data_IF_427831685361
#
_entry.id   IF_427831685361
#
_cell.length_a   1.000
_cell.length_b   1.000
_cell.length_c   1.000
_cell.angle_alpha   90.00
_cell.angle_beta   90.00
_cell.angle_gamma   90.00
#
_symmetry.space_group_name_H-M   'P 1'
#
loop_
_entity.id
_entity.type
_entity.pdbx_description
1 polymer ?
#
# COMPACT_ATOMS: atom_id res chain seq x y z
N UNK A 1 -2.09 -10.68 4.75
CA UNK A 1 -0.36 -9.92 5.03
C UNK A 1 -1.09 -8.56 5.67
N UNK A 2 0.38 -8.65 6.89
CA UNK A 2 0.25 -6.91 7.64
C UNK A 2 1.56 -6.73 7.26
N UNK A 3 1.10 -4.88 7.04
CA UNK A 3 2.32 -4.31 7.06
C UNK A 3 2.20 -3.46 8.02
N UNK A 4 3.57 -2.99 8.45
CA UNK A 4 3.93 -1.62 9.48
C UNK A 4 4.44 -0.71 8.51
N UNK A 5 3.96 0.87 8.55
CA UNK A 5 4.98 1.53 7.84
C UNK A 5 5.39 1.23 6.24
N UNK A 6 6.45 1.37 6.22
CA UNK A 6 7.20 1.23 4.63
C UNK A 6 6.68 -0.76 4.42
N UNK A 7 6.70 -1.84 5.58
CA UNK A 7 6.38 -3.04 5.58
C UNK A 7 4.49 -2.78 4.66
N UNK A 8 3.91 -1.42 5.35
CA UNK A 8 2.66 -1.60 4.96
C UNK A 8 2.63 -0.92 3.40
N UNK A 9 3.62 -0.32 2.78
CA UNK A 9 3.61 -0.24 1.58
C UNK A 9 3.59 -1.01 0.85
N UNK A 10 4.86 -2.30 1.20
CA UNK A 10 4.85 -3.07 0.39
C UNK A 10 3.60 -4.18 0.08
N UNK A 11 3.09 -3.87 1.43
CA UNK A 11 1.48 -5.29 1.55
C UNK A 11 0.48 -4.77 0.77
N UNK A 12 0.19 -3.05 1.13
CA UNK A 12 -0.53 -2.49 -0.29
C UNK A 12 -0.35 -2.55 -1.31
N UNK A 13 1.07 -2.43 -2.06
CA UNK A 13 1.77 -2.64 -3.47
C UNK A 13 1.42 -4.11 -3.42
N UNK A 14 1.52 -5.26 -3.35
CA UNK A 14 1.12 -6.36 -3.23
C UNK A 14 -0.37 -6.77 -3.36
N UNK A 15 -1.03 -6.47 -2.56
CA UNK A 15 -2.53 -6.20 -2.43
C UNK A 15 -3.21 -5.96 -3.80
N UNK A 16 -2.29 -4.40 -4.14
CA UNK A 16 -3.45 -3.98 -5.53
C UNK A 16 -2.43 -4.62 -6.64
N UNK A 17 -1.48 -4.40 -7.02
CA UNK A 17 -0.40 -5.36 -8.00
C UNK A 17 -0.21 -7.08 -7.96
N UNK A 18 -0.69 -8.14 -7.39
CA UNK A 18 -0.74 -9.75 -7.45
C UNK A 18 -0.31 -9.73 -8.83
N UNK A 19 0.17 -11.22 -8.86
CA UNK A 19 0.10 -11.94 -10.39
C UNK A 19 0.78 -10.92 -11.39
N UNK A 20 2.10 -10.12 -11.05
CA UNK A 20 2.53 -9.30 -11.75
C UNK A 20 1.59 -8.26 -12.36
N UNK A 21 0.10 -8.01 -11.35
CA UNK A 21 -1.12 -7.32 -11.87
C UNK A 21 -1.39 -7.63 -13.10
N UNK A 22 -2.76 -7.39 -13.49
CA UNK A 22 -3.22 -6.37 -14.44
C UNK A 22 -1.98 -5.26 -14.51
N UNK A 23 -0.67 -5.63 -14.98
CA UNK A 23 -0.21 -5.87 -16.30
C UNK A 23 -0.18 -6.29 -17.09
N UNK A 24 -0.92 -5.14 -18.15
CA UNK A 24 -1.27 -5.71 -19.24
C UNK A 24 0.17 -5.97 -19.81
N UNK A 25 0.36 -6.92 -20.31
CA UNK A 25 2.05 -7.29 -20.95
C UNK A 25 2.34 -6.09 -21.98
N UNK A 26 3.20 -5.25 -22.02
CA UNK A 26 3.97 -4.02 -22.77
C UNK A 26 3.30 -2.31 -22.34
N UNK A 27 2.09 -2.58 -21.52
CA UNK A 27 1.81 -1.78 -20.04
C UNK A 27 3.04 -0.44 -20.10
N UNK A 28 2.34 0.88 -19.75
CA UNK A 28 3.49 2.18 -18.93
C UNK A 28 3.95 1.07 -17.43
N UNK A 29 3.30 0.54 -17.41
CA UNK A 29 3.46 0.01 -15.78
C UNK A 29 4.57 -1.40 -15.49
N UNK A 30 3.94 -1.93 -16.62
CA UNK A 30 5.28 -2.89 -17.04
C UNK A 30 6.07 -2.66 -17.04
N UNK A 31 6.78 -1.57 -17.92
CA UNK A 31 7.78 -1.01 -18.31
C UNK A 31 8.53 -0.36 -17.01
N UNK A 32 7.84 0.52 -16.70
CA UNK A 32 7.99 1.25 -15.14
C UNK A 32 8.42 -0.43 -14.37
N UNK A 33 7.92 -1.54 -13.97
CA UNK A 33 8.13 -2.14 -13.17
C UNK A 33 9.54 -3.08 -13.38
N UNK A 34 9.37 -3.11 -14.51
CA UNK A 34 11.05 -3.53 -15.39
C UNK A 34 11.87 -3.14 -14.78
N UNK A 35 11.90 -1.66 -15.26
CA UNK A 35 12.83 -0.60 -15.34
C UNK A 35 13.60 -0.24 -13.77
N UNK A 36 12.43 -0.95 -12.51
CA UNK A 36 12.60 -0.62 -11.24
C UNK A 36 13.13 -1.72 -10.62
N UNK A 37 12.82 -2.69 -10.80
CA UNK A 37 13.03 -4.13 -10.30
C UNK A 37 13.32 -5.35 -11.05
N UNK A 38 13.92 -4.65 -12.28
CA UNK A 38 14.56 -6.05 -13.42
C UNK A 38 12.79 -6.43 -13.86
N UNK A 39 13.45 -7.41 -15.17
CA UNK A 39 12.18 -7.70 -16.14
C UNK A 39 11.90 -9.51 -15.34
N UNK A 40 10.94 -9.60 -15.00
CA UNK A 40 10.25 -10.86 -14.57
C UNK A 40 11.07 -11.86 -15.31
N UNK A 41 11.21 -12.94 -15.05
CA UNK A 41 11.01 -14.09 -15.60
C UNK A 41 10.19 -14.86 -15.81
N UNK A 42 9.12 -14.87 -17.08
CA UNK A 42 7.90 -15.61 -17.57
C UNK A 42 8.45 -16.96 -17.29
N UNK A 43 9.26 -17.61 -17.51
CA UNK A 43 9.96 -19.09 -16.88
C UNK A 43 10.00 -19.77 -15.95
N UNK A 44 10.49 -18.41 -14.94
CA UNK A 44 10.45 -19.05 -13.53
C UNK A 44 9.27 -19.65 -13.26
N UNK A 45 8.44 -20.58 -12.43
CA UNK A 45 7.82 -21.43 -11.84
C UNK A 45 7.16 -20.25 -10.30
N UNK A 46 8.69 -19.68 -9.76
CA UNK A 46 8.38 -18.68 -8.78
C UNK A 46 7.29 -17.69 -9.20
N UNK A 47 8.04 -16.61 -10.41
CA UNK A 47 7.34 -15.71 -11.12
C UNK A 47 6.08 -15.84 -11.63
N UNK A 48 5.50 -17.68 -11.65
CA UNK A 48 4.40 -17.75 -12.49
C UNK A 48 3.36 -18.03 -10.98
N UNK A 49 3.57 -18.56 -10.15
CA UNK A 49 2.99 -18.14 -9.25
C UNK A 49 1.73 -17.33 -8.67
N UNK A 50 0.81 -17.33 -7.93
CA UNK A 50 0.66 -16.25 -7.76
C UNK A 50 0.45 -15.82 -6.24
N UNK A 51 0.72 -14.31 -5.72
CA UNK A 51 0.74 -13.98 -4.71
C UNK A 51 -0.50 -13.10 -4.38
N UNK A 52 -1.92 -13.73 -4.77
CA UNK A 52 -2.94 -13.49 -4.22
C UNK A 52 -3.20 -13.25 -3.08
N UNK A 53 -3.71 -12.35 -2.17
CA UNK A 53 -3.81 -11.90 -0.35
C UNK A 53 -5.53 -12.44 -0.65
N UNK A 54 -5.67 -12.97 0.77
CA UNK A 54 -6.79 -12.65 1.27
C UNK A 54 -7.63 -11.70 1.67
N UNK A 55 -6.50 -10.96 2.35
CA UNK A 55 -6.95 -9.75 3.47
C UNK A 55 -5.46 -9.21 3.28
N UNK A 56 -5.51 -7.70 3.29
CA UNK A 56 -4.35 -7.00 4.01
C UNK A 56 -5.09 -5.72 5.19
N UNK A 57 -4.14 -5.98 6.20
CA UNK A 57 -3.83 -5.33 7.10
C UNK A 57 -2.69 -3.91 6.81
N UNK A 58 -3.06 -2.75 7.33
CA UNK A 58 -2.01 -1.48 6.89
C UNK A 58 -1.94 -1.00 8.17
N UNK A 59 -0.98 -0.96 8.82
CA UNK A 59 -0.63 -0.15 9.93
C UNK A 59 0.41 1.26 10.30
N UNK A 60 -0.36 2.53 10.36
CA UNK A 60 0.27 3.72 9.91
C UNK A 60 1.48 3.45 8.75
N UNK A 61 0.87 2.89 7.59
CA UNK A 61 1.35 2.71 6.44
C UNK A 61 1.43 3.85 5.85
N UNK A 62 2.44 4.07 5.09
CA UNK A 62 3.16 4.48 3.92
C UNK A 62 2.01 4.17 2.48
N UNK A 63 1.48 4.41 2.37
CA UNK A 63 0.72 3.81 0.78
C UNK A 63 0.54 4.54 -0.42
N UNK A 64 1.89 5.82 -0.15
CA UNK A 64 2.27 6.27 -1.44
C UNK A 64 3.44 7.10 -1.25
N UNK A 65 4.72 7.23 -2.36
CA UNK A 65 5.67 7.36 -2.10
C UNK A 65 5.35 9.21 -1.51
N UNK A 66 6.72 9.48 -0.62
CA UNK A 66 7.38 10.75 -0.05
C UNK A 66 6.89 11.93 -1.68
N UNK A 67 6.75 13.28 -1.66
CA UNK A 67 6.86 13.93 -2.47
C UNK A 67 7.96 13.82 -2.96
N UNK A 68 7.65 15.04 -4.57
CA UNK A 68 8.55 15.52 -5.55
C UNK A 68 10.51 15.49 -4.99
N UNK A 69 10.45 16.19 -3.85
CA UNK A 69 11.28 16.88 -3.17
C UNK A 69 12.48 15.95 -2.67
N UNK A 70 11.86 14.76 -2.02
CA UNK A 70 12.98 13.84 -1.67
C UNK A 70 13.45 12.35 -3.17
N UNK A 71 13.15 12.50 -4.12
CA UNK A 71 14.25 12.37 -5.37
C UNK A 71 15.62 12.17 -5.73
N UNK A 72 16.35 11.96 -5.60
CA UNK A 72 17.67 12.51 -5.71
C UNK A 72 18.02 12.74 -7.36
N UNK A 73 18.73 14.14 -8.10
CA UNK A 73 18.87 14.61 -8.81
C UNK A 73 19.19 13.48 -10.11
N UNK A 74 20.51 12.74 -9.26
CA UNK A 74 20.61 11.47 -10.61
C UNK A 74 20.17 10.15 -10.32
N UNK A 75 18.48 10.29 -9.84
CA UNK A 75 17.96 9.00 -9.99
C UNK A 75 17.83 8.77 -11.06
N UNK A 76 18.20 6.89 -11.46
CA UNK A 76 17.73 6.81 -12.94
C UNK A 76 16.12 6.80 -13.19
N UNK A 77 15.28 7.27 -12.45
CA UNK A 77 14.18 7.83 -12.74
C UNK A 77 14.29 8.87 -14.24
N UNK A 78 14.59 9.99 -13.93
CA UNK A 78 14.61 11.26 -14.64
C UNK A 78 15.27 11.25 -16.13
N UNK A 79 15.41 10.12 -16.58
CA UNK A 79 15.79 9.93 -18.46
C UNK A 79 14.21 9.01 -18.81
N UNK A 80 13.62 8.15 -18.49
CA UNK A 80 12.97 7.19 -18.84
C UNK A 80 11.66 7.32 -18.18
N UNK A 81 11.71 8.21 -16.81
CA UNK A 81 10.64 7.72 -16.05
C UNK A 81 9.90 9.50 -15.53
N UNK A 82 9.19 9.83 -15.94
CA UNK A 82 8.55 11.50 -15.30
C UNK A 82 8.43 10.92 -14.26
N UNK A 83 9.02 12.09 -13.35
CA UNK A 83 8.38 12.30 -11.84
C UNK A 83 7.28 11.87 -11.65
N UNK A 84 6.08 12.17 -12.52
CA UNK A 84 4.51 11.95 -12.34
C UNK A 84 4.38 10.59 -12.60
N UNK A 85 5.01 10.53 -13.49
CA UNK A 85 4.87 8.82 -13.97
C UNK A 85 5.32 7.88 -12.59
N UNK A 86 6.31 8.49 -12.27
CA UNK A 86 6.91 7.68 -11.13
C UNK A 86 5.98 7.91 -9.15
N UNK A 87 5.35 8.87 -9.12
CA UNK A 87 4.33 9.16 -8.27
C UNK A 87 3.20 8.44 -8.40
N UNK A 88 2.75 8.35 -9.69
CA UNK A 88 1.74 7.80 -10.05
C UNK A 88 1.13 6.30 -9.89
N UNK A 89 2.34 5.74 -11.10
CA UNK A 89 3.32 4.29 -10.46
C UNK A 89 3.41 3.57 -8.93
N UNK A 90 3.94 4.48 -8.14
CA UNK A 90 4.22 3.77 -6.96
C UNK A 90 2.80 4.20 -6.02
N UNK A 91 2.13 5.50 -6.04
CA UNK A 91 1.24 5.42 -5.41
C UNK A 91 -0.20 4.51 -5.52
N UNK A 92 -0.34 3.37 -4.39
CA UNK A 92 -0.98 2.48 -4.29
C UNK A 92 -2.53 2.63 -4.34
N UNK A 93 -3.11 3.66 -3.48
CA UNK A 93 -4.65 4.24 -4.53
C UNK A 93 -4.64 4.44 -5.84
N UNK A 94 -3.99 4.63 -6.72
CA UNK A 94 -4.16 4.59 -8.09
C UNK A 94 -4.11 3.31 -8.72
N UNK A 95 -3.74 2.22 -7.74
CA UNK A 95 -3.78 0.84 -8.64
C UNK A 95 -4.97 -0.13 -7.65
N UNK A 96 -5.67 0.28 -7.26
CA UNK A 96 -6.87 -0.20 -6.30
C UNK A 96 -7.74 -1.05 -7.31
N UNK A 97 -8.07 -1.96 -7.52
CA UNK A 97 -9.26 -2.58 -8.25
C UNK A 97 -10.08 -3.56 -7.85
N UNK A 98 -11.56 -3.88 -8.36
CA UNK A 98 -12.13 -5.14 -7.91
C UNK A 98 -11.99 -6.44 -7.75
N UNK A 99 -10.71 -7.13 -7.94
CA UNK A 99 -9.52 -7.76 -7.13
C UNK A 99 -8.77 -7.15 -5.82
N UNK A 100 -8.79 -6.15 -5.70
CA UNK A 100 -7.69 -5.50 -4.20
C UNK A 100 -8.76 -6.43 -3.32
N UNK A 101 -7.70 -7.00 -2.30
CA UNK A 101 -8.71 -7.51 -1.17
C UNK A 101 -9.11 -7.03 -0.29
N UNK A 102 -10.37 -7.70 0.31
CA UNK A 102 -10.33 -6.74 1.75
C UNK A 102 -9.60 -5.98 2.76
N UNK A 103 -9.61 -4.88 3.42
CA UNK A 103 -8.57 -3.93 3.56
C UNK A 103 -9.25 -3.46 5.24
N UNK A 104 -7.74 -3.96 6.08
CA UNK A 104 -8.12 -3.31 7.54
C UNK A 104 -7.05 -2.34 7.24
N UNK A 105 -7.59 -0.59 7.51
CA UNK A 105 -6.11 -0.09 8.06
C UNK A 105 -6.58 0.86 9.39
N UNK A 106 -5.67 1.14 9.90
CA UNK A 106 -5.45 2.18 10.87
C UNK A 106 -3.80 3.32 10.77
N UNK A 107 -4.20 4.41 11.48
CA UNK A 107 -3.31 5.86 11.24
C UNK A 107 -3.70 6.45 12.69
N UNK A 108 -2.32 7.07 13.23
CA UNK A 108 -3.00 8.37 14.20
C UNK A 108 -2.96 9.90 13.36
N UNK A 109 -3.81 10.79 14.40
CA UNK A 109 -3.78 11.78 13.37
C UNK A 109 -2.71 12.70 13.60
N UNK A 110 -1.63 12.67 14.94
CA UNK A 110 -0.08 13.04 15.38
C UNK A 110 1.12 12.76 15.06
N UNK A 111 1.06 11.63 13.79
CA UNK A 111 1.61 10.63 13.09
C UNK A 111 2.58 12.24 11.87
N UNK A 112 3.78 11.76 13.00
CA UNK A 112 4.62 13.24 12.31
C UNK A 112 4.96 12.37 10.69
N UNK A 113 4.97 11.59 10.08
CA UNK A 113 4.93 11.11 8.33
C UNK A 113 4.05 11.92 7.51
N UNK A 114 2.84 12.10 8.53
CA UNK A 114 1.90 12.94 7.60
C UNK A 114 0.97 12.02 6.77
N UNK A 115 1.30 10.43 6.89
CA UNK A 115 0.53 9.55 5.93
C UNK A 115 -1.00 9.54 6.02
N UNK A 116 -1.88 10.74 6.84
CA UNK A 116 -3.28 10.71 7.21
C UNK A 116 -4.07 10.59 5.69
N UNK A 117 -3.14 11.72 4.82
CA UNK A 117 -3.97 11.83 2.94
C UNK A 117 -3.73 10.98 2.18
N UNK A 118 -2.45 10.23 2.58
CA UNK A 118 -2.55 8.76 1.88
C UNK A 118 -3.41 7.66 2.28
N UNK A 119 -3.17 7.47 3.03
CA UNK A 119 -4.25 6.60 4.11
C UNK A 119 -5.94 6.85 3.63
N UNK A 120 -6.43 7.89 3.49
CA UNK A 120 -7.71 8.55 3.26
C UNK A 120 -7.59 8.46 1.82
N UNK A 121 -6.56 8.62 1.20
CA UNK A 121 -7.31 8.54 -0.64
C UNK A 121 -7.62 7.13 -1.11
N UNK A 122 -6.63 6.09 -0.26
CA UNK A 122 -6.52 4.74 -0.73
C UNK A 122 -8.18 3.89 0.04
N UNK A 123 -8.69 4.49 0.97
CA UNK A 123 -9.77 3.92 1.77
C UNK A 123 -10.90 4.03 0.78
N UNK A 124 -10.30 5.95 0.35
CA UNK A 124 -11.58 6.12 -0.92
C UNK A 124 -11.42 5.38 -2.23
N UNK A 125 -10.57 4.94 -2.84
CA UNK A 125 -10.65 4.24 -3.52
C UNK A 125 -11.27 2.85 -3.31
N UNK A 126 -10.77 2.38 -2.33
CA UNK A 126 -11.75 0.94 -2.28
C UNK A 126 -13.37 1.20 -1.88
N UNK A 127 -13.71 2.21 -1.61
CA UNK A 127 -15.01 3.33 -1.45
C UNK A 127 -15.34 2.53 -2.85
N UNK A 128 -14.69 3.80 -3.72
CA UNK A 128 -15.29 3.92 -5.07
C UNK A 128 -15.71 2.55 -6.07
N UNK A 129 -15.66 1.64 -5.35
CA UNK A 129 -15.32 0.13 -6.29
C UNK A 129 -15.93 -0.70 -5.07
N UNK A 130 -16.59 -0.33 -3.73
CA UNK A 130 -16.89 -1.09 -3.22
C UNK A 130 -16.98 -2.13 -2.72
N UNK A 131 -15.28 -1.88 -1.92
CA UNK A 131 -14.69 -3.10 -1.42
C UNK A 131 -14.83 -2.97 0.00
N UNK A 132 -15.30 -4.40 0.60
CA UNK A 132 -15.02 -4.57 2.09
C UNK A 132 -13.66 -3.71 2.84
N UNK A 133 -13.77 -2.69 3.66
CA UNK A 133 -12.47 -2.26 4.06
C UNK A 133 -13.15 -1.47 6.12
N UNK A 134 -12.34 -1.63 6.84
CA UNK A 134 -12.31 -0.44 7.98
C UNK A 134 -11.20 0.44 7.88
N UNK A 135 -11.64 1.54 8.23
CA UNK A 135 -10.30 2.56 8.56
C UNK A 135 -10.74 3.23 9.48
N UNK A 136 -9.44 2.83 10.75
CA UNK A 136 -9.15 3.92 12.00
C UNK A 136 -8.58 4.98 11.99
N UNK A 137 -9.17 6.16 12.41
CA UNK A 137 -7.91 7.33 12.51
C UNK A 137 -7.97 7.29 14.06
N UNK A 138 -7.18 7.23 14.61
CA UNK A 138 -6.69 7.45 16.22
C UNK A 138 -6.23 8.88 15.99
N UNK A 139 -7.09 9.63 17.32
CA UNK A 139 -6.74 11.44 17.62
C UNK A 139 -5.03 11.20 17.52
N UNK A 140 -4.45 10.92 18.68
CA UNK A 140 -3.03 10.77 18.52
C UNK A 140 -2.51 9.37 18.93
N UNK A 141 -0.94 9.68 19.01
CA UNK A 141 0.30 8.00 19.04
C UNK A 141 1.53 8.54 17.73
N UNK A 142 2.54 8.37 18.47
CA UNK A 142 3.93 8.45 17.52
C UNK A 142 3.57 7.41 16.54
N UNK A 143 4.92 7.34 15.71
CA UNK A 143 4.72 6.66 14.17
C UNK A 143 5.54 5.02 14.79
N UNK A 144 5.39 4.41 14.48
CA UNK A 144 5.87 2.96 15.20
C UNK A 144 5.60 2.38 16.44
N UNK A 145 4.46 2.76 16.48
CA UNK A 145 3.73 2.17 17.91
C UNK A 145 3.43 0.45 18.06
N UNK A 146 3.94 -0.19 16.82
CA UNK A 146 3.36 -1.83 17.06
C UNK A 146 1.78 -1.91 17.10
N UNK A 147 1.99 -2.72 18.11
CA UNK A 147 0.91 -3.24 19.47
C UNK A 147 -0.04 -2.69 19.71
N UNK A 148 0.12 -1.03 20.03
CA UNK A 148 0.27 -0.15 20.26
C UNK A 148 -0.01 0.05 21.97
N UNK A 149 0.45 -0.55 22.32
CA UNK A 149 0.90 -0.77 23.95
C UNK A 149 0.94 0.56 24.70
N UNK A 150 1.91 1.30 24.28
CA UNK A 150 2.24 2.55 24.92
C UNK A 150 1.09 3.89 24.68
N UNK A 151 0.32 3.59 23.47
CA UNK A 151 -0.72 4.59 23.49
C UNK A 151 -2.28 3.89 23.75
N UNK A 152 -2.59 3.92 24.91
CA UNK A 152 -4.33 2.89 25.14
C UNK A 152 -5.50 3.32 24.12
N UNK A 153 -5.44 4.96 23.65
CA UNK A 153 -6.41 4.80 22.75
C UNK A 153 -6.22 3.87 21.12
N UNK A 154 -5.25 3.33 20.61
CA UNK A 154 -4.38 2.76 19.93
C UNK A 154 -4.23 1.37 20.08
N UNK A 155 -3.87 1.12 21.41
CA UNK A 155 -3.85 -0.50 22.15
C UNK A 155 -5.26 -1.60 21.54
N UNK A 156 -6.13 -0.28 21.19
CA UNK A 156 -7.30 -2.09 20.87
C UNK A 156 -7.64 -1.86 19.62
N UNK A 157 -6.78 -1.69 18.39
CA UNK A 157 -6.62 -1.92 16.51
C UNK A 157 -6.40 -3.77 16.82
N UNK A 158 -5.52 -3.71 17.36
CA UNK A 158 -5.33 -5.54 17.29
C UNK A 158 -6.71 -6.13 17.47
N UNK A 159 -7.99 -6.09 18.20
CA UNK A 159 -9.17 -6.28 18.94
C UNK A 159 -10.24 -5.99 17.68
N UNK A 160 -10.18 -4.97 16.90
CA UNK A 160 -10.96 -4.50 15.92
C UNK A 160 -10.28 -4.99 14.78
N UNK A 161 -9.33 -5.17 14.44
CA UNK A 161 -9.20 -6.62 13.59
C UNK A 161 -9.33 -7.84 13.40
N UNK A 162 -9.07 -8.00 14.62
CA UNK A 162 -9.76 -9.52 14.84
C UNK A 162 -11.22 -9.47 14.74
N UNK A 163 -12.23 -8.56 14.79
CA UNK A 163 -13.43 -8.52 15.07
C UNK A 163 -13.82 -8.04 13.42
N UNK A 164 -12.92 -7.57 12.48
CA UNK A 164 -13.04 -7.33 11.25
C UNK A 164 -12.54 -8.75 10.33
N UNK A 165 -11.79 -9.73 10.93
CA UNK A 165 -11.31 -10.64 10.36
C UNK A 165 -12.37 -11.80 10.57
N UNK A 166 -13.18 -11.70 11.66
CA UNK A 166 -14.19 -12.54 11.88
C UNK A 166 -15.64 -12.21 11.25
N UNK A 167 -15.39 -10.93 10.50
CA UNK A 167 -16.87 -10.20 9.63
C UNK A 167 -16.87 -11.05 8.36
N UNK A 168 -15.42 -11.15 7.76
CA UNK A 168 -15.01 -11.44 6.10
C UNK A 168 -15.90 -12.78 5.61
#
# INVERSE_FOLDING_TARGET
MIGFSAGGYLTAFVGTRFDNGIIEPDSRNAQIMAMLLGEPDFNDPIDQTSSKLNAIILCYAETSPFSKEKLPPDSLLTKDITVDEFIDFTSNHKHVTAKTPPTFLWITATDHWNFQRQNLLFAQALNELNLPFDLHIFSKGPHGLGLGEDEPTVAIWPKLCENWLQGL
#
